data_IF_069521708535
#
_entry.id   IF_069521708535
#
_cell.length_a   1.000
_cell.length_b   1.000
_cell.length_c   1.000
_cell.angle_alpha   90.00
_cell.angle_beta   90.00
_cell.angle_gamma   90.00
#
_symmetry.space_group_name_H-M   'P 1'
#
loop_
_entity.id
_entity.type
_entity.pdbx_description
1 polymer ?
#
# COMPACT_ATOMS: atom_id res chain seq x y z
N UNK A 1 -10.04 5.69 26.90
CA UNK A 1 -10.78 5.92 25.59
C UNK A 1 -9.60 5.96 24.63
N UNK A 2 -8.59 7.21 24.93
CA UNK A 2 -7.27 7.65 23.68
C UNK A 2 -7.32 5.75 22.73
N UNK A 3 -7.25 4.78 24.31
CA UNK A 3 -6.34 3.34 23.53
C UNK A 3 -7.40 2.77 22.20
N UNK A 4 -8.82 2.62 23.00
CA UNK A 4 -9.63 2.04 23.11
C UNK A 4 -10.10 2.54 21.27
N UNK A 5 -10.26 3.71 20.92
CA UNK A 5 -10.07 4.70 19.79
C UNK A 5 -8.85 4.32 18.93
N UNK A 6 -8.42 4.19 19.13
CA UNK A 6 -6.64 3.95 18.42
C UNK A 6 -7.15 1.83 17.90
N UNK A 7 -7.34 1.21 18.74
CA UNK A 7 -7.36 0.03 18.57
C UNK A 7 -8.69 -0.14 17.29
N UNK A 8 -9.58 -0.14 17.32
CA UNK A 8 -11.01 0.09 16.65
C UNK A 8 -10.45 0.80 15.61
N UNK A 9 -9.89 2.00 15.37
CA UNK A 9 -9.16 2.29 13.93
C UNK A 9 -8.32 1.87 13.30
N UNK A 10 -7.52 0.73 13.52
CA UNK A 10 -6.31 -0.09 13.04
C UNK A 10 -7.32 -1.67 12.89
N UNK A 11 -8.47 -1.91 13.39
CA UNK A 11 -9.13 -3.03 13.24
C UNK A 11 -9.80 -2.65 12.01
N UNK A 12 -10.67 -1.06 12.18
CA UNK A 12 -11.29 -1.17 11.04
C UNK A 12 -10.63 -0.63 9.59
N UNK A 13 -9.23 -0.32 9.48
CA UNK A 13 -7.96 0.35 8.20
C UNK A 13 -7.32 -1.38 8.03
N UNK A 14 -7.33 -2.35 8.90
CA UNK A 14 -7.02 -3.90 8.66
C UNK A 14 -8.50 -4.37 7.62
N UNK A 15 -9.91 -4.20 7.67
CA UNK A 15 -11.15 -4.31 7.57
C UNK A 15 -10.94 -3.61 5.75
N UNK A 16 -10.88 -2.46 5.80
CA UNK A 16 -11.22 -2.07 4.29
C UNK A 16 -9.68 -2.29 3.65
N UNK A 17 -8.56 -2.57 4.33
CA UNK A 17 -7.46 -3.27 3.13
C UNK A 17 -8.07 -4.57 2.80
N UNK A 18 -8.71 -5.08 3.42
CA UNK A 18 -9.92 -6.59 3.27
C UNK A 18 -10.19 -6.44 2.02
N UNK A 19 -11.29 -5.84 2.43
CA UNK A 19 -12.22 -5.22 1.27
C UNK A 19 -12.26 -4.58 0.05
N UNK A 20 -10.95 -4.17 0.04
CA UNK A 20 -10.21 -3.51 -1.23
C UNK A 20 -9.87 -5.10 -2.24
N UNK A 21 -9.09 -5.83 -1.30
CA UNK A 21 -8.68 -7.03 -2.02
C UNK A 21 -9.52 -7.81 -2.60
N UNK A 22 -11.03 -8.42 -1.52
CA UNK A 22 -11.70 -8.99 -2.19
C UNK A 22 -12.74 -8.20 -3.27
N UNK A 23 -12.58 -6.41 -3.25
CA UNK A 23 -13.39 -6.13 -4.85
C UNK A 23 -12.36 -6.39 -6.08
N UNK A 24 -11.08 -6.52 -5.69
CA UNK A 24 -9.99 -6.95 -6.34
C UNK A 24 -10.56 -8.45 -6.98
N UNK A 25 -10.81 -9.56 -6.16
CA UNK A 25 -11.41 -10.42 -6.38
C UNK A 25 -12.03 -10.63 -7.68
N UNK A 26 -13.59 -9.41 -7.80
CA UNK A 26 -14.70 -9.29 -8.86
C UNK A 26 -14.52 -8.90 -10.15
N UNK A 27 -13.27 -8.77 -10.09
CA UNK A 27 -12.48 -8.22 -11.82
C UNK A 27 -12.70 -10.02 -12.72
N UNK A 28 -12.59 -11.08 -11.62
CA UNK A 28 -12.66 -11.95 -12.23
C UNK A 28 -11.88 -12.36 -13.27
N UNK A 29 -10.82 -12.19 -13.36
CA UNK A 29 -9.50 -12.20 -14.33
C UNK A 29 -8.24 -12.86 -13.58
N UNK A 30 -7.27 -13.79 -13.98
CA UNK A 30 -6.45 -14.18 -13.32
C UNK A 30 -5.52 -13.85 -12.64
N UNK A 31 -5.20 -12.24 -13.54
CA UNK A 31 -4.50 -11.42 -13.33
C UNK A 31 -4.88 -10.40 -11.72
N UNK A 32 -6.13 -9.97 -11.93
CA UNK A 32 -6.61 -9.53 -10.77
C UNK A 32 -6.88 -10.74 -9.34
N UNK A 33 -7.41 -12.00 -9.25
CA UNK A 33 -6.84 -12.76 -8.37
C UNK A 33 -5.77 -12.89 -8.10
N UNK A 34 -4.73 -13.06 -8.77
CA UNK A 34 -3.03 -13.47 -8.35
C UNK A 34 -2.56 -11.92 -7.38
N UNK A 35 -3.31 -10.69 -7.82
CA UNK A 35 -3.05 -9.67 -7.58
C UNK A 35 -3.62 -9.90 -5.70
N UNK A 36 -4.44 -9.58 -6.09
CA UNK A 36 -5.47 -9.56 -4.86
C UNK A 36 -5.52 -10.82 -3.64
N UNK A 37 -4.67 -11.52 -4.05
CA UNK A 37 -4.30 -12.91 -3.17
C UNK A 37 -3.07 -12.65 -2.86
N UNK A 38 -2.15 -11.89 -3.68
CA UNK A 38 -0.67 -11.59 -2.97
C UNK A 38 -0.73 -10.17 -1.83
N UNK A 39 -2.01 -9.22 -1.90
CA UNK A 39 -2.02 -8.51 -1.26
C UNK A 39 -2.84 -8.54 -0.19
N UNK A 40 -3.15 -9.74 -0.25
CA UNK A 40 -4.30 -10.47 1.46
C UNK A 40 -2.67 -11.05 2.13
N UNK A 41 -1.68 -11.48 1.10
CA UNK A 41 -0.97 -12.39 1.97
C UNK A 41 0.41 -11.51 2.43
N UNK A 42 0.64 -10.07 1.64
CA UNK A 42 1.05 -8.69 2.09
C UNK A 42 0.67 -8.56 3.53
N UNK A 43 -0.88 -8.27 3.85
CA UNK A 43 -1.37 -8.05 4.79
C UNK A 43 -1.76 -8.41 5.63
N UNK A 44 -1.65 -9.99 5.82
CA UNK A 44 -0.92 -10.97 6.62
C UNK A 44 0.12 -10.90 7.05
N UNK A 45 1.53 -10.69 6.16
CA UNK A 45 2.71 -10.27 6.72
C UNK A 45 2.77 -9.35 7.46
N UNK A 46 2.36 -8.17 6.72
CA UNK A 46 2.66 -6.60 7.55
C UNK A 46 1.91 -7.16 8.83
N UNK A 47 0.78 -7.54 9.07
CA UNK A 47 0.03 -7.31 10.66
C UNK A 47 0.93 -8.10 11.49
N UNK A 48 1.08 -9.05 11.15
CA UNK A 48 2.15 -10.55 12.15
C UNK A 48 3.84 -9.84 12.10
N UNK A 49 4.28 -9.34 10.96
CA UNK A 49 5.60 -9.33 11.51
C UNK A 49 5.99 -7.56 11.00
N UNK A 50 5.25 -7.02 10.73
CA UNK A 50 5.10 -5.46 10.10
C UNK A 50 6.32 -4.48 11.48
N UNK A 51 6.42 -5.14 12.28
CA UNK A 51 7.54 -4.55 13.65
C UNK A 51 8.70 -4.70 13.04
N UNK A 52 9.33 -6.40 12.43
CA UNK A 52 10.11 -6.42 12.06
C UNK A 52 10.81 -5.76 10.73
N UNK A 53 12.29 -5.47 10.76
CA UNK A 53 12.88 -4.98 9.06
C UNK A 53 12.12 -5.28 8.08
N UNK A 54 12.75 -7.17 8.50
CA UNK A 54 12.60 -8.18 7.54
C UNK A 54 11.23 -8.36 7.04
N UNK A 55 10.08 -8.12 7.91
CA UNK A 55 8.46 -8.24 7.73
C UNK A 55 7.99 -7.45 7.23
N UNK A 56 8.20 -6.07 7.09
CA UNK A 56 7.83 -5.01 6.53
C UNK A 56 8.30 -4.92 5.28
N UNK A 57 9.71 -5.82 4.98
CA UNK A 57 10.32 -5.67 3.79
C UNK A 57 9.46 -6.73 2.83
N UNK A 58 9.43 -7.74 3.23
CA UNK A 58 8.98 -9.75 2.69
C UNK A 58 7.03 -8.51 2.39
N UNK A 59 6.30 -7.76 3.28
CA UNK A 59 5.33 -7.51 3.25
C UNK A 59 4.87 -6.20 1.94
N UNK A 60 6.27 -5.41 1.89
CA UNK A 60 6.22 -4.63 0.32
C UNK A 60 6.59 -4.84 -0.86
N UNK A 61 7.42 -6.60 -0.84
CA UNK A 61 7.59 -7.07 -1.92
C UNK A 61 6.34 -7.80 -2.95
N UNK A 62 5.68 -8.71 -1.37
CA UNK A 62 4.16 -9.14 -2.10
C UNK A 62 3.33 -8.04 -2.25
N UNK A 63 3.69 -6.85 -2.01
CA UNK A 63 2.48 -5.48 -2.47
C UNK A 63 3.28 -4.74 -4.29
N UNK A 64 4.11 -5.13 -4.03
CA UNK A 64 4.71 -4.19 -5.04
C UNK A 64 4.69 -5.53 -6.07
N UNK A 65 4.89 -6.84 -6.22
CA UNK A 65 4.17 -7.86 -6.99
C UNK A 65 2.42 -8.09 -7.86
N UNK A 66 1.91 -8.24 -6.65
CA UNK A 66 0.42 -7.57 -6.52
C UNK A 66 0.12 -6.28 -7.78
N UNK A 67 1.28 -5.17 -7.62
CA UNK A 67 0.44 -3.73 -7.98
C UNK A 67 0.88 -4.22 -9.47
N UNK A 68 2.36 -4.73 -9.80
CA UNK A 68 3.07 -5.06 -10.76
C UNK A 68 1.89 -5.79 -11.71
N UNK A 69 1.20 -6.88 -11.20
CA UNK A 69 0.54 -7.90 -11.91
C UNK A 69 -1.18 -7.33 -12.42
N UNK A 70 -1.30 -6.46 -11.40
CA UNK A 70 -2.81 -5.61 -11.70
C UNK A 70 -2.63 -4.65 -12.96
N UNK A 71 -1.15 -4.23 -13.04
CA UNK A 71 -0.89 -2.98 -14.25
C UNK A 71 -1.21 -4.18 -15.57
N UNK A 72 -1.08 -5.39 -15.62
CA UNK A 72 -1.55 -6.26 -16.71
C UNK A 72 -3.13 -6.62 -16.86
N UNK A 73 -3.83 -5.98 -16.22
CA UNK A 73 -5.20 -6.73 -16.33
C UNK A 73 -5.81 -6.40 -17.19
N UNK A 74 -6.37 -6.98 -17.82
CA UNK A 74 -7.37 -6.68 -19.13
C UNK A 74 -8.05 -5.36 -19.27
N UNK A 75 -8.62 -5.27 -17.92
CA UNK A 75 -9.62 -3.99 -17.48
C UNK A 75 -8.88 -2.79 -17.33
N UNK A 76 -7.99 -2.64 -16.96
CA UNK A 76 -6.62 -1.76 -17.35
C UNK A 76 -6.30 -1.45 -18.29
N UNK A 77 -5.98 -2.50 -19.26
CA UNK A 77 -5.31 -2.00 -20.49
C UNK A 77 -5.72 -0.53 -21.23
N UNK A 78 -6.54 -0.14 -20.98
CA UNK A 78 -7.17 1.61 -22.15
C UNK A 78 -6.80 1.87 -21.29
N UNK A 79 -6.76 2.29 -20.10
CA UNK A 79 -6.45 3.03 -19.14
C UNK A 79 -5.10 3.28 -18.80
N UNK A 80 -3.97 4.55 -19.58
CA UNK A 80 -3.06 4.86 -19.21
C UNK A 80 -2.50 5.16 -17.69
N UNK A 81 -3.61 6.01 -17.61
CA UNK A 81 -3.26 7.03 -16.37
C UNK A 81 -3.02 6.24 -14.52
N UNK A 82 -4.43 5.25 -14.92
CA UNK A 82 -4.43 4.17 -13.63
C UNK A 82 -3.44 3.27 -13.93
N UNK A 83 -2.74 3.01 -15.30
CA UNK A 83 -1.56 1.93 -14.85
C UNK A 83 -0.12 2.35 -14.84
N UNK A 84 -0.18 4.04 -15.43
CA UNK A 84 1.11 4.72 -14.49
C UNK A 84 1.38 4.66 -13.19
N UNK A 85 -0.11 5.14 -12.55
CA UNK A 85 -0.34 5.30 -11.30
C UNK A 85 0.23 3.97 -10.50
N UNK A 86 -0.02 2.89 -10.80
CA UNK A 86 0.17 1.40 -9.96
C UNK A 86 1.67 1.25 -10.64
N UNK A 87 2.24 1.42 -11.90
CA UNK A 87 3.61 1.50 -11.36
C UNK A 87 4.16 2.14 -10.64
N UNK A 88 4.00 3.57 -10.45
CA UNK A 88 3.99 4.30 -9.47
C UNK A 88 4.86 4.21 -7.68
N UNK A 89 3.52 3.33 -8.16
CA UNK A 89 3.03 2.54 -6.31
C UNK A 89 4.01 1.45 -6.36
N UNK A 90 3.85 0.44 -7.37
CA UNK A 90 5.38 -0.25 -7.33
C UNK A 90 6.52 -0.37 -6.87
N UNK A 91 7.40 1.03 -7.77
CA UNK A 91 8.58 1.39 -7.36
C UNK A 91 8.19 2.42 -5.49
N UNK A 92 7.30 2.37 -5.36
CA UNK A 92 7.18 3.25 -3.70
C UNK A 92 7.09 1.98 -3.30
N UNK A 93 6.54 0.73 -3.17
CA UNK A 93 7.15 -0.62 -2.92
C UNK A 93 8.22 -1.00 -2.82
N UNK A 94 8.86 -1.06 -4.14
CA UNK A 94 10.60 -1.09 -4.06
C UNK A 94 11.09 -0.77 -3.05
N UNK A 95 10.77 0.84 -2.79
CA UNK A 95 11.60 1.47 -1.77
C UNK A 95 11.21 0.82 -0.48
N UNK A 96 10.18 0.05 -0.01
CA UNK A 96 9.68 0.00 0.84
C UNK A 96 10.51 -1.93 1.15
N UNK A 97 10.39 -2.48 0.25
CA UNK A 97 11.51 -3.53 0.13
C UNK A 97 12.94 -3.53 0.23
N UNK A 98 13.53 -2.52 -0.42
CA UNK A 98 15.20 -1.98 0.19
C UNK A 98 15.72 -1.90 1.45
N UNK A 99 14.71 -1.56 2.43
CA UNK A 99 15.23 -1.22 3.50
C UNK A 99 15.39 -2.05 4.49
N UNK A 100 15.20 -3.79 4.03
CA UNK A 100 16.21 -4.90 4.85
C UNK A 100 17.47 -4.67 4.35
N UNK A 101 17.70 -4.64 2.75
CA UNK A 101 18.79 -4.29 2.43
C UNK A 101 19.60 -3.56 2.61
N UNK A 102 18.74 -1.78 2.92
CA UNK A 102 20.00 -1.07 3.57
C UNK A 102 20.01 -1.19 4.68
N UNK A 103 19.36 -2.30 6.16
CA UNK A 103 19.54 -2.05 7.19
C UNK A 103 20.63 -3.51 7.51
N UNK A 104 20.80 -4.31 6.61
CA UNK A 104 21.76 -5.91 6.55
C UNK A 104 23.31 -5.10 5.97
N UNK A 105 23.35 -4.20 5.62
CA UNK A 105 24.01 -3.48 4.29
C UNK A 105 24.71 -2.47 5.72
N UNK A 106 24.17 -2.25 6.94
CA UNK A 106 24.50 -1.11 7.84
C UNK A 106 24.17 0.25 7.50
N UNK A 107 23.65 0.49 6.59
CA UNK A 107 22.81 1.76 5.98
C UNK A 107 21.50 2.09 6.77
N UNK A 108 21.57 2.29 8.17
CA UNK A 108 20.24 2.54 9.02
C UNK A 108 19.75 3.31 9.04
N UNK A 109 20.05 4.59 8.23
CA UNK A 109 19.91 6.18 8.39
C UNK A 109 18.68 5.71 7.29
N UNK A 110 19.74 5.18 6.05
CA UNK A 110 18.51 5.13 4.75
C UNK A 110 17.35 4.38 5.29
N UNK A 111 17.56 3.00 5.63
CA UNK A 111 16.67 1.74 5.98
C UNK A 111 15.24 2.56 6.80
N UNK A 112 15.56 3.74 7.88
CA UNK A 112 14.60 4.11 8.44
C UNK A 112 13.75 5.18 7.85
N UNK A 113 13.97 6.00 6.90
CA UNK A 113 13.62 6.82 5.85
C UNK A 113 12.73 6.02 4.77
N UNK A 114 12.69 4.59 4.09
CA UNK A 114 12.55 3.77 3.01
C UNK A 114 10.94 3.75 3.34
N UNK A 115 10.73 3.24 4.63
CA UNK A 115 9.03 3.02 4.99
C UNK A 115 8.48 4.51 4.82
N UNK A 116 9.00 5.37 5.78
CA UNK A 116 7.73 6.33 5.55
C UNK A 116 7.68 7.46 3.91
N UNK A 117 8.85 6.94 3.10
CA UNK A 117 8.75 7.34 2.12
C UNK A 117 7.97 6.60 0.89
N UNK A 118 8.30 5.72 1.16
CA UNK A 118 7.33 4.61 0.99
C UNK A 118 5.93 4.39 0.94
N UNK A 119 5.22 4.86 2.04
CA UNK A 119 3.95 4.97 2.23
C UNK A 119 3.04 6.29 1.62
N UNK A 120 4.34 7.28 1.82
CA UNK A 120 3.88 8.80 1.44
C UNK A 120 3.76 8.51 0.06
N UNK A 121 4.27 8.06 -0.64
CA UNK A 121 4.40 8.15 -2.08
C UNK A 121 2.99 7.24 -2.64
N UNK A 122 3.07 5.83 -1.40
CA UNK A 122 1.45 5.81 -1.63
C UNK A 122 0.35 5.74 -1.69
N UNK A 123 0.19 6.69 -0.86
CA UNK A 123 -1.00 7.31 -0.66
C UNK A 123 -0.92 8.49 -1.66
N UNK A 124 -0.30 9.09 -1.79
CA UNK A 124 -0.04 10.63 -3.19
C UNK A 124 -0.60 9.88 -4.60
N UNK A 125 0.14 8.58 -4.98
CA UNK A 125 -0.47 7.83 -6.35
C UNK A 125 -1.44 7.41 -6.30
N UNK A 126 -1.87 6.97 -4.96
CA UNK A 126 -3.66 5.62 -5.53
C UNK A 126 -4.85 6.57 -5.54
N UNK A 127 -4.45 8.11 -4.91
CA UNK A 127 -5.67 8.94 -5.13
C UNK A 127 -6.10 9.59 -6.90
N UNK A 128 -5.01 10.00 -7.10
CA UNK A 128 -4.91 10.29 -8.41
C UNK A 128 -5.52 8.78 -9.61
N UNK A 129 -4.78 7.56 -8.91
CA UNK A 129 -5.10 6.10 -10.15
C UNK A 129 -7.14 6.31 -9.51
N UNK A 130 -7.06 6.48 -8.22
CA UNK A 130 -8.82 5.89 -8.09
C UNK A 130 -9.90 6.70 -8.92
N UNK A 131 -8.83 8.31 -8.93
CA UNK A 131 -10.04 9.36 -9.81
C UNK A 131 -9.74 9.21 -11.12
N UNK A 132 -8.45 8.15 -12.13
CA UNK A 132 -8.72 8.28 -13.34
C UNK A 132 -9.56 6.92 -13.53
N UNK A 133 -9.74 5.67 -12.61
CA UNK A 133 -10.45 4.87 -12.70
C UNK A 133 -12.14 4.98 -12.83
N UNK A 134 -12.25 5.60 -11.80
CA UNK A 134 -14.01 6.44 -11.70
C UNK A 134 -14.11 7.25 -12.54
N UNK A 135 -12.95 8.33 -13.54
CA UNK A 135 -13.60 8.96 -14.65
C UNK A 135 -13.60 7.57 -15.99
N UNK A 136 -13.10 6.79 -15.81
CA UNK A 136 -12.70 5.71 -16.70
C UNK A 136 -14.16 4.94 -16.67
N UNK A 137 -15.04 4.75 -16.01
CA UNK A 137 -15.60 3.65 -15.79
C UNK A 137 -15.61 2.46 -15.20
N UNK A 138 -14.00 2.56 -14.54
CA UNK A 138 -13.69 1.26 -13.81
C UNK A 138 -13.87 0.86 -12.53
N UNK A 139 -15.43 1.31 -11.99
CA UNK A 139 -15.24 1.31 -10.89
C UNK A 139 -15.30 -0.06 -9.65
N UNK A 140 -14.86 -0.97 -10.44
CA UNK A 140 -14.38 -2.02 -9.31
C UNK A 140 -12.83 -1.62 -8.99
N UNK A 141 -12.01 -1.23 -9.93
CA UNK A 141 -10.69 -0.93 -9.79
C UNK A 141 -10.42 0.00 -8.80
N UNK A 142 -11.24 1.47 -9.30
CA UNK A 142 -11.50 2.81 -8.20
C UNK A 142 -12.02 2.31 -6.87
N UNK A 143 -12.69 1.34 -6.44
CA UNK A 143 -13.15 1.39 -5.57
C UNK A 143 -12.41 0.09 -4.68
N UNK A 144 -11.52 -0.78 -4.92
CA UNK A 144 -10.39 -1.26 -4.65
C UNK A 144 -9.37 -0.25 -4.21
N UNK A 145 -8.91 0.60 -5.01
CA UNK A 145 -7.66 1.40 -4.57
C UNK A 145 -8.48 2.34 -3.26
N UNK A 146 -9.49 3.29 -3.69
CA UNK A 146 -10.44 3.83 -2.20
C UNK A 146 -10.49 2.98 -0.93
N UNK A 147 -10.32 1.87 -0.97
CA UNK A 147 -10.72 1.02 0.29
C UNK A 147 -9.61 0.83 0.76
N UNK A 148 -8.16 0.92 -0.28
CA UNK A 148 -6.82 1.23 0.26
C UNK A 148 -6.41 2.27 0.54
N UNK A 149 -6.94 3.73 0.06
CA UNK A 149 -6.11 5.14 1.09
C UNK A 149 -6.82 4.80 2.03
N UNK A 150 -8.37 4.66 2.34
CA UNK A 150 -8.52 4.44 3.45
C UNK A 150 -8.08 3.79 4.71
N UNK A 151 -7.71 2.61 4.04
CA UNK A 151 -7.03 1.58 5.34
C UNK A 151 -5.88 2.48 5.59
N UNK A 152 -4.73 3.21 4.44
CA UNK A 152 -3.42 3.80 5.20
C UNK A 152 -3.73 4.96 6.30
N UNK A 153 -4.97 5.78 5.53
CA UNK A 153 -5.65 6.90 6.32
C UNK A 153 -5.46 6.73 7.69
N UNK A 154 -6.45 5.41 8.02
CA UNK A 154 -7.44 5.39 9.26
C UNK A 154 -6.36 4.62 10.08
N UNK A 155 -4.98 3.73 9.29
CA UNK A 155 -3.64 2.98 10.02
C UNK A 155 -2.83 3.79 10.48
N UNK A 156 -3.55 5.30 10.10
CA UNK A 156 -2.61 6.33 11.57
C UNK A 156 -1.49 6.23 10.16
N UNK A 157 -1.25 5.73 9.31
CA UNK A 157 0.23 6.45 8.65
C UNK A 157 0.43 7.29 8.09
N UNK A 158 -0.48 8.15 7.84
CA UNK A 158 -0.05 9.75 7.28
C UNK A 158 0.02 10.70 8.73
N UNK A 159 -0.42 10.12 9.86
CA UNK A 159 -0.36 10.95 10.87
C UNK A 159 0.83 10.82 12.16
N UNK A 160 1.16 9.49 12.07
CA UNK A 160 2.81 9.11 12.76
C UNK A 160 3.93 9.47 11.90
N UNK A 161 3.86 8.80 10.49
CA UNK A 161 4.93 9.71 9.55
C UNK A 161 4.91 11.39 9.54
N UNK A 162 3.90 12.19 9.58
CA UNK A 162 4.21 13.77 9.18
C UNK A 162 4.88 13.74 10.91
N UNK A 163 4.24 13.16 12.16
CA UNK A 163 4.47 13.57 13.16
C UNK A 163 6.42 13.19 13.93
N UNK A 164 6.58 12.32 13.02
CA UNK A 164 8.15 11.61 13.18
C UNK A 164 8.56 12.65 12.18
N UNK A 165 8.42 13.49 10.81
CA UNK A 165 8.84 14.35 9.91
C UNK A 165 9.07 15.81 10.79
N UNK A 166 8.25 16.00 11.92
CA UNK A 166 7.79 16.96 12.73
C UNK A 166 8.85 16.64 13.89
N UNK A 167 8.88 15.80 14.66
CA UNK A 167 9.85 16.29 15.41
C UNK A 167 11.51 15.92 15.32
N UNK A 168 11.77 15.40 13.75
CA UNK A 168 13.00 15.40 13.31
C UNK A 168 13.86 16.84 12.52
N UNK A 169 12.62 17.55 13.34
CA UNK A 169 12.85 19.12 12.71
C UNK A 169 12.77 20.26 13.52
N UNK A 170 13.17 19.32 14.65
CA UNK A 170 12.91 20.13 16.64
C UNK A 170 14.45 19.68 17.16
N UNK A 171 15.27 18.59 16.65
CA UNK A 171 16.26 18.39 16.99
C UNK A 171 17.20 18.59 16.34
#
# INVERSE_FOLDING_TARGET
>A
MKEIIKKYSENVAGFMGILGNIILLALGDVNGISAAVLAMLAGVCLARFGHKTWGYSLASSLFMIANAILVFTPSLEQNFAVQFSLWVIVFAWAIGTSRYFFEISGYKKIADICQPISGLLNVIFKVPGMMFAFQDGQYIVGSAILCWIFSDVLAGRLQEKIGFLKRKRTD
#
